data_IF_646015106089
#
_entry.id   IF_646015106089
#
_cell.length_a   1.000
_cell.length_b   1.000
_cell.length_c   1.000
_cell.angle_alpha   90.00
_cell.angle_beta   90.00
_cell.angle_gamma   90.00
#
_symmetry.space_group_name_H-M   'P 1'
#
loop_
_entity.id
_entity.type
_entity.pdbx_description
1 polymer ?
#
# COMPACT_ATOMS: atom_id res chain seq x y z
N UNK A 1 -6.07 -3.49 -14.02
CA UNK A 1 -7.45 -2.93 -13.17
C UNK A 1 -6.72 -3.84 -11.99
N UNK A 2 -7.35 -3.39 -10.65
CA UNK A 2 -7.65 -4.49 -9.15
C UNK A 2 -8.43 -5.78 -9.62
N UNK A 3 -7.93 -6.85 -8.80
CA UNK A 3 -8.96 -7.61 -8.44
C UNK A 3 -9.87 -7.71 -7.68
N UNK A 4 -11.42 -8.54 -7.61
CA UNK A 4 -12.02 -8.69 -7.28
C UNK A 4 -12.18 -8.52 -5.69
N UNK A 5 -11.26 -9.59 -4.99
CA UNK A 5 -10.89 -9.81 -3.77
C UNK A 5 -10.05 -8.39 -3.04
N UNK A 6 -9.32 -7.58 -3.95
CA UNK A 6 -8.54 -6.72 -3.65
C UNK A 6 -9.58 -5.66 -3.47
N UNK A 7 -10.71 -4.98 -4.39
CA UNK A 7 -11.53 -4.36 -4.37
C UNK A 7 -12.93 -4.23 -2.97
N UNK A 8 -13.28 -5.47 -2.59
CA UNK A 8 -14.27 -6.45 -1.64
C UNK A 8 -13.42 -5.54 -0.38
N UNK A 9 -11.83 -6.13 -0.42
CA UNK A 9 -11.04 -5.41 0.94
C UNK A 9 -11.59 -3.72 1.05
N UNK A 10 -10.92 -3.49 -0.10
CA UNK A 10 -11.01 -2.08 0.02
C UNK A 10 -12.33 -1.36 0.16
N UNK A 11 -13.27 -2.15 -0.28
CA UNK A 11 -14.47 -1.48 0.19
C UNK A 11 -15.49 -1.54 1.44
N UNK A 12 -14.50 -3.14 2.14
CA UNK A 12 -14.78 -3.32 3.43
C UNK A 12 -14.05 -2.40 4.90
N UNK A 13 -13.24 -2.01 4.55
CA UNK A 13 -12.06 -1.07 5.07
C UNK A 13 -12.86 0.70 4.82
N UNK A 14 -13.51 0.71 3.71
CA UNK A 14 -14.52 1.66 3.92
C UNK A 14 -14.44 2.60 2.81
N UNK A 15 -12.99 2.13 2.26
CA UNK A 15 -12.22 3.05 0.96
C UNK A 15 -13.40 3.03 0.38
N UNK A 16 -13.32 3.99 -0.84
CA UNK A 16 -14.03 4.30 -2.13
C UNK A 16 -13.10 4.49 -3.33
N UNK A 17 -13.25 4.48 -4.48
CA UNK A 17 -13.03 4.69 -6.07
C UNK A 17 -13.85 6.14 -6.37
N UNK A 18 -12.90 6.87 -6.85
CA UNK A 18 -13.38 8.24 -6.99
C UNK A 18 -13.89 7.80 -8.47
N UNK A 19 -15.44 8.54 -9.16
CA UNK A 19 -16.07 8.24 -10.18
C UNK A 19 -14.99 8.95 -11.28
N UNK A 20 -14.54 9.52 -11.26
CA UNK A 20 -13.56 10.30 -11.98
C UNK A 20 -11.76 9.33 -12.39
N UNK A 21 -11.87 7.99 -12.75
CA UNK A 21 -10.80 7.53 -13.20
C UNK A 21 -9.52 8.45 -13.82
N UNK A 22 -8.38 8.42 -12.82
CA UNK A 22 -7.41 9.40 -13.24
C UNK A 22 -6.19 8.57 -14.58
N UNK A 23 -6.83 8.83 -15.64
CA UNK A 23 -7.02 8.05 -16.92
C UNK A 23 -5.25 8.32 -17.33
N UNK A 24 -4.44 9.08 -16.49
CA UNK A 24 -3.44 9.52 -17.26
C UNK A 24 -2.51 8.64 -16.15
N UNK A 25 -1.61 8.06 -17.73
CA UNK A 25 -0.23 6.94 -17.28
C UNK A 25 0.66 7.97 -15.79
N UNK A 26 0.90 7.61 -14.67
CA UNK A 26 1.64 7.99 -13.76
C UNK A 26 2.91 7.70 -13.39
N UNK A 27 4.18 8.41 -13.63
CA UNK A 27 5.07 8.62 -13.56
C UNK A 27 5.50 8.40 -12.15
N UNK A 28 6.27 7.65 -11.72
CA UNK A 28 6.60 7.88 -10.38
C UNK A 28 8.47 7.83 -10.74
N UNK A 29 8.90 8.25 -9.25
CA UNK A 29 10.62 8.67 -9.10
C UNK A 29 10.79 7.53 -8.09
N UNK A 30 12.00 6.44 -8.97
CA UNK A 30 12.24 5.48 -7.91
C UNK A 30 13.58 5.60 -7.33
N UNK A 31 14.28 4.86 -6.63
CA UNK A 31 16.09 4.76 -6.66
C UNK A 31 16.43 3.87 -7.96
N UNK A 32 15.77 3.30 -8.93
CA UNK A 32 16.01 2.78 -10.07
C UNK A 32 15.53 3.82 -11.20
N UNK A 33 15.20 4.98 -10.80
CA UNK A 33 14.96 6.11 -11.97
C UNK A 33 13.16 5.84 -12.24
N UNK A 34 12.89 6.36 -13.48
CA UNK A 34 11.60 6.83 -12.83
C UNK A 34 10.56 5.82 -13.87
N UNK A 35 10.07 5.09 -12.90
CA UNK A 35 9.35 4.15 -13.53
C UNK A 35 7.30 4.43 -13.81
N UNK A 36 7.11 4.00 -14.91
CA UNK A 36 5.42 4.25 -15.13
C UNK A 36 4.66 2.95 -14.32
N UNK A 37 3.79 3.54 -13.40
CA UNK A 37 3.47 2.75 -12.21
C UNK A 37 2.34 1.69 -13.59
N UNK A 38 2.27 0.59 -13.31
CA UNK A 38 1.17 -0.23 -13.00
C UNK A 38 -0.44 0.39 -12.93
N UNK A 39 -1.33 0.25 -14.15
CA UNK A 39 -2.73 0.80 -13.80
C UNK A 39 -3.53 0.28 -12.50
N UNK A 40 -3.52 -1.23 -12.31
CA UNK A 40 -3.98 -1.25 -10.67
C UNK A 40 -3.62 -0.60 -9.44
N UNK A 41 -1.97 -1.28 -8.99
CA UNK A 41 -1.24 -0.09 -8.49
C UNK A 41 -1.62 1.45 -8.18
N UNK A 42 -1.49 2.21 -9.66
CA UNK A 42 -2.23 3.31 -10.05
C UNK A 42 -3.40 3.42 -8.77
N UNK A 43 -4.61 2.67 -9.20
CA UNK A 43 -5.95 2.79 -9.11
C UNK A 43 -5.85 2.62 -7.73
N UNK A 44 -5.60 1.85 -7.23
CA UNK A 44 -5.35 1.09 -5.72
C UNK A 44 -4.26 3.15 -4.72
N UNK A 45 -3.46 3.52 -4.81
CA UNK A 45 -2.86 4.52 -4.70
C UNK A 45 -3.67 5.60 -5.10
N UNK A 46 -4.38 6.44 -5.70
CA UNK A 46 -4.41 7.43 -6.18
C UNK A 46 -6.38 7.67 -6.76
N UNK A 47 -6.61 6.60 -6.63
CA UNK A 47 -8.36 6.64 -6.96
C UNK A 47 -9.12 6.16 -6.41
N UNK A 48 -8.22 5.46 -5.17
CA UNK A 48 -9.08 5.02 -4.00
C UNK A 48 -8.99 6.12 -2.55
N UNK A 49 -10.29 6.42 -2.04
CA UNK A 49 -10.56 7.98 -1.49
C UNK A 49 -10.25 6.63 0.29
N UNK A 50 -9.74 7.08 1.44
CA UNK A 50 -10.43 6.33 2.30
C UNK A 50 -10.71 7.55 3.54
N UNK A 51 -11.41 6.79 4.33
CA UNK A 51 -12.21 7.42 5.23
C UNK A 51 -10.88 8.47 5.93
N UNK A 52 -11.32 9.41 6.69
CA UNK A 52 -10.60 10.44 7.77
C UNK A 52 -10.33 9.98 8.80
N UNK A 53 -9.70 10.16 9.55
CA UNK A 53 -9.32 10.10 10.99
C UNK A 53 -10.44 10.57 11.90
N UNK A 54 -11.06 11.58 11.28
CA UNK A 54 -11.92 11.96 12.21
C UNK A 54 -13.89 11.28 12.07
N UNK A 55 -13.53 10.52 11.07
CA UNK A 55 -14.84 9.79 10.73
C UNK A 55 -15.77 10.66 9.74
N UNK A 56 -15.33 11.64 9.26
CA UNK A 56 -15.85 13.00 8.18
C UNK A 56 -15.50 13.23 7.12
N UNK A 57 -15.56 12.25 6.29
CA UNK A 57 -15.76 12.13 4.80
C UNK A 57 -13.98 11.41 4.23
N UNK A 58 -13.57 11.86 3.19
CA UNK A 58 -12.55 10.99 2.48
C UNK A 58 -11.51 11.61 2.48
N UNK A 59 -10.55 11.05 2.26
CA UNK A 59 -8.90 11.90 2.11
C UNK A 59 -7.91 12.20 3.07
N UNK A 60 -6.92 12.93 3.30
CA UNK A 60 -5.79 12.92 4.40
C UNK A 60 -6.60 14.31 5.50
N UNK A 61 -6.38 13.74 6.78
CA UNK A 61 -5.61 12.38 6.64
C UNK A 61 -6.53 11.02 7.23
N UNK A 62 -5.50 10.04 6.78
CA UNK A 62 -6.47 8.38 6.47
C UNK A 62 -6.51 8.09 8.34
N UNK A 63 -7.12 7.15 8.37
CA UNK A 63 -7.28 6.58 9.49
C UNK A 63 -6.70 5.48 9.83
N UNK A 64 -6.16 5.18 10.89
CA UNK A 64 -5.61 4.03 11.13
C UNK A 64 -6.64 2.57 11.33
N UNK A 65 -5.38 1.95 10.93
CA UNK A 65 -5.64 0.64 10.65
C UNK A 65 -5.23 -0.44 11.87
N UNK A 66 -5.83 -1.41 12.51
CA UNK A 66 -5.41 -2.14 13.51
C UNK A 66 -4.69 -3.33 12.42
N UNK A 67 -3.90 -3.81 12.33
CA UNK A 67 -3.43 -5.85 11.74
C UNK A 67 -3.81 -6.70 12.84
N UNK A 68 -4.02 -7.83 12.76
CA UNK A 68 -4.12 -8.97 13.19
C UNK A 68 -2.61 -9.75 13.73
N UNK A 69 -1.79 -9.83 13.05
CA UNK A 69 -0.63 -10.00 12.66
C UNK A 69 0.43 -9.22 14.20
N UNK A 70 0.18 -8.01 13.93
CA UNK A 70 1.50 -7.13 14.65
C UNK A 70 0.44 -6.60 15.87
N UNK A 71 0.72 -6.77 16.76
CA UNK A 71 0.21 -6.58 18.57
C UNK A 71 0.37 -4.98 18.62
N UNK A 72 0.78 -4.51 17.60
CA UNK A 72 1.56 -3.50 17.60
C UNK A 72 0.48 -1.63 18.18
N UNK A 73 0.47 -0.81 19.16
CA UNK A 73 -0.39 0.36 19.88
C UNK A 73 -0.77 1.24 18.65
N UNK A 74 0.47 1.00 17.34
CA UNK A 74 0.21 2.40 16.45
C UNK A 74 -0.57 1.84 15.58
N UNK A 75 -1.00 1.13 14.66
CA UNK A 75 -1.48 0.76 13.58
C UNK A 75 -0.53 0.84 12.32
N UNK A 76 -1.61 0.47 11.40
CA UNK A 76 -0.91 0.95 10.04
C UNK A 76 -1.61 2.21 9.50
N UNK A 77 -0.95 2.96 8.73
CA UNK A 77 -1.56 4.13 8.04
C UNK A 77 -0.95 3.81 6.96
N UNK A 78 -2.06 3.75 5.86
CA UNK A 78 -1.83 4.09 4.54
C UNK A 78 -0.87 5.57 3.71
N UNK A 79 -0.07 5.53 3.33
CA UNK A 79 0.96 6.50 3.12
C UNK A 79 1.55 6.23 1.39
N UNK A 80 1.70 7.45 0.86
CA UNK A 80 2.07 7.42 -0.99
C UNK A 80 2.95 8.23 -0.50
N UNK A 81 4.53 7.26 -0.82
CA UNK A 81 5.67 8.21 -0.82
C UNK A 81 6.63 7.11 -2.24
N UNK A 82 7.27 7.83 -2.68
CA UNK A 82 7.65 7.35 -3.65
C UNK A 82 9.34 7.07 -3.45
N UNK A 83 9.91 5.88 -3.63
CA UNK A 83 11.36 5.25 -2.57
C UNK A 83 12.13 5.65 -3.68
N UNK A 84 12.72 6.92 -3.70
CA UNK A 84 14.21 7.35 -3.93
C UNK A 84 15.79 7.14 -3.35
N UNK A 85 15.55 6.06 -2.20
CA UNK A 85 16.55 5.43 -1.52
C UNK A 85 16.54 3.94 -1.49
N UNK A 86 17.30 3.50 -1.74
CA UNK A 86 17.25 1.63 -1.60
C UNK A 86 16.74 1.32 -0.27
N UNK A 87 16.90 1.59 0.48
CA UNK A 87 16.46 1.35 2.02
C UNK A 87 16.68 -0.59 2.32
N UNK A 88 17.92 -1.12 1.83
CA UNK A 88 18.19 -2.54 2.08
C UNK A 88 17.05 -3.25 0.79
N UNK A 89 16.19 -2.54 -0.25
CA UNK A 89 15.73 -3.49 -1.41
C UNK A 89 17.05 -3.41 -2.49
N UNK A 90 16.43 -5.00 -2.91
CA UNK A 90 17.09 -5.21 -4.60
C UNK A 90 17.32 -3.96 -5.52
N UNK A 91 17.10 -4.32 -6.48
CA UNK A 91 17.30 -3.40 -7.60
C UNK A 91 15.70 -3.72 -8.32
N UNK A 92 14.81 -3.27 -8.08
CA UNK A 92 13.84 -3.31 -8.62
C UNK A 92 13.35 -2.53 -7.72
N UNK A 93 11.81 -1.41 -8.91
CA UNK A 93 11.18 -0.39 -8.55
C UNK A 93 10.36 -0.87 -7.33
N UNK A 94 9.91 -0.18 -6.37
CA UNK A 94 9.19 -0.08 -5.49
C UNK A 94 8.05 1.18 -4.92
N UNK A 95 7.17 1.18 -4.39
CA UNK A 95 6.09 2.32 -4.48
C UNK A 95 5.52 1.84 -2.65
N UNK A 96 5.79 2.80 -1.76
CA UNK A 96 5.60 2.98 -0.42
C UNK A 96 3.78 3.27 -0.41
N UNK A 97 3.51 1.92 0.28
CA UNK A 97 1.74 1.86 0.43
C UNK A 97 1.44 2.28 1.89
N UNK A 98 2.17 1.73 2.82
CA UNK A 98 1.46 2.08 3.93
C UNK A 98 2.95 2.20 5.29
N UNK A 99 2.60 2.30 5.85
CA UNK A 99 3.62 2.13 7.10
C UNK A 99 3.28 1.90 8.54
N UNK A 100 3.70 1.97 9.72
CA UNK A 100 3.23 1.37 10.79
C UNK A 100 4.54 2.49 11.48
N UNK A 101 4.22 3.28 12.26
CA UNK A 101 4.98 4.60 12.50
C UNK A 101 6.33 4.17 14.05
N UNK A 102 6.35 2.86 13.59
CA UNK A 102 7.56 2.74 14.22
C UNK A 102 8.68 1.08 14.37
N UNK A 103 7.52 0.83 12.89
CA UNK A 103 8.10 -0.92 12.93
C UNK A 103 8.44 -0.95 11.51
N UNK A 104 7.58 -1.00 10.69
CA UNK A 104 7.19 -1.42 9.26
C UNK A 104 6.97 -0.32 8.19
N UNK A 105 7.37 -0.74 7.02
CA UNK A 105 7.57 0.15 5.85
C UNK A 105 6.75 -1.14 4.82
N UNK A 106 5.55 -0.89 4.68
CA UNK A 106 4.97 -1.59 3.42
C UNK A 106 4.67 -0.99 1.70
N UNK A 107 5.65 -2.21 0.93
CA UNK A 107 6.06 -1.71 -0.47
C UNK A 107 5.05 -2.68 -1.34
N UNK A 108 4.74 -1.67 -2.23
CA UNK A 108 4.77 -2.79 -4.04
C UNK A 108 5.57 -2.53 -4.77
N UNK A 109 6.14 -3.82 -5.48
CA UNK A 109 7.01 -3.66 -6.78
C UNK A 109 5.88 -3.14 -7.33
N UNK A 110 6.55 -2.53 -8.79
CA UNK A 110 6.29 -1.95 -9.36
C UNK A 110 5.89 -2.59 -10.69
N UNK A 111 7.09 -3.92 -10.99
CA UNK A 111 7.32 -4.77 -11.94
C UNK A 111 6.73 -6.00 -11.76
N UNK A 112 5.96 -6.50 -11.16
CA UNK A 112 4.83 -7.08 -10.64
C UNK A 112 4.18 -7.77 -11.62
N UNK A 113 4.07 -9.15 -12.10
CA UNK A 113 3.97 -9.93 -13.03
C UNK A 113 2.22 -9.75 -12.21
N UNK A 114 1.97 -10.07 -11.43
CA UNK A 114 0.71 -10.04 -11.00
C UNK A 114 0.07 -8.74 -10.14
N UNK A 115 -0.15 -7.79 -10.69
CA UNK A 115 -0.66 -6.09 -10.37
C UNK A 115 -2.28 -6.15 -10.74
N UNK A 116 -3.10 -6.70 -10.67
CA UNK A 116 -4.27 -6.76 -10.51
C UNK A 116 -4.28 -7.15 -8.67
N UNK A 117 -3.64 -8.06 -8.14
CA UNK A 117 -3.45 -8.44 -6.80
C UNK A 117 -1.80 -8.43 -6.50
N UNK A 118 -1.24 -7.11 -6.02
CA UNK A 118 0.33 -7.07 -6.20
C UNK A 118 1.00 -7.65 -4.67
N UNK A 119 1.82 -8.47 -4.91
CA UNK A 119 2.76 -8.16 -3.39
C UNK A 119 2.56 -7.23 -2.65
N UNK A 120 2.55 -7.30 -1.35
CA UNK A 120 3.05 -6.27 -0.10
C UNK A 120 4.22 -6.84 0.41
N UNK A 121 5.76 -6.76 0.08
CA UNK A 121 6.46 -6.60 1.29
C UNK A 121 6.65 -5.45 2.46
N UNK A 122 7.50 -5.96 3.71
CA UNK A 122 7.19 -5.42 4.66
C UNK A 122 9.05 -5.51 4.76
N UNK A 123 9.36 -4.21 5.46
CA UNK A 123 10.90 -4.13 5.77
C UNK A 123 10.77 -3.39 6.69
N UNK A 124 11.80 -3.31 8.13
CA UNK A 124 11.86 -2.59 9.15
C UNK A 124 12.46 -1.65 9.14
N UNK A 125 12.37 -0.38 9.91
CA UNK A 125 12.76 0.54 9.61
C UNK A 125 14.27 0.87 9.36
N UNK A 126 14.83 0.24 9.92
CA UNK A 126 16.60 -0.61 9.61
C UNK A 126 16.80 -0.91 8.13
N UNK A 127 15.91 -1.35 7.82
CA UNK A 127 16.10 -1.89 6.04
C UNK A 127 16.37 -3.28 6.45
N UNK A 128 16.25 -3.89 7.31
CA UNK A 128 16.32 -5.80 7.24
C UNK A 128 14.87 -5.97 6.98
N UNK A 129 14.48 -6.79 5.96
CA UNK A 129 13.58 -7.59 5.79
C UNK A 129 12.97 -8.60 6.58
N UNK A 130 11.35 -8.68 6.93
CA UNK A 130 11.02 -9.69 8.05
C UNK A 130 11.40 -10.56 7.16
N UNK A 131 11.93 -11.88 7.88
CA UNK A 131 11.86 -13.43 7.32
C UNK A 131 11.01 -14.35 8.17
N UNK A 132 10.58 -14.96 7.69
CA UNK A 132 10.42 -15.13 5.93
C UNK A 132 9.17 -14.60 4.75
N UNK A 133 9.66 -13.42 3.92
CA UNK A 133 9.15 -13.52 2.83
C UNK A 133 9.83 -13.55 1.68
N UNK A 134 10.23 -14.47 0.74
CA UNK A 134 10.82 -13.70 -0.54
C UNK A 134 9.95 -13.53 -1.51
N UNK A 135 8.96 -13.48 -1.43
CA UNK A 135 7.31 -12.78 -2.48
C UNK A 135 6.57 -11.97 -2.18
N UNK A 136 6.16 -11.49 -1.13
CA UNK A 136 5.76 -10.56 -0.06
C UNK A 136 4.36 -11.33 -0.25
N UNK A 137 3.12 -10.80 0.58
CA UNK A 137 1.74 -11.18 0.59
C UNK A 137 0.92 -10.23 -0.74
N UNK A 138 -0.18 -11.15 -1.11
CA UNK A 138 -0.91 -10.48 -1.95
C UNK A 138 -1.76 -9.43 -0.89
N UNK A 139 -1.81 -8.30 -1.80
CA UNK A 139 -2.24 -6.98 -1.35
C UNK A 139 -3.74 -7.22 -0.73
N UNK A 140 -4.31 -8.03 -1.73
CA UNK A 140 -5.64 -8.70 -0.99
C UNK A 140 -6.17 -9.05 0.79
N UNK A 141 -4.59 -9.86 0.82
CA UNK A 141 -4.26 -10.77 2.36
C UNK A 141 -3.97 -9.73 2.82
N UNK A 142 -3.25 -8.61 2.40
CA UNK A 142 -2.30 -7.69 3.27
C UNK A 142 -3.96 -6.49 4.19
N UNK A 143 -4.82 -6.49 3.21
CA UNK A 143 -6.02 -5.56 3.35
C UNK A 143 -6.45 -6.33 4.45
N UNK A 144 -6.96 -7.91 4.27
CA UNK A 144 -7.63 -8.54 4.64
C UNK A 144 -7.35 -8.79 6.72
N UNK A 145 -5.81 -8.08 6.82
CA UNK A 145 -5.98 -8.52 8.16
C UNK A 145 -6.00 -6.92 8.76
N UNK A 146 -6.30 -5.94 7.61
CA UNK A 146 -6.67 -4.73 8.50
C UNK A 146 -7.96 -4.59 9.53
N UNK A 147 -8.19 -3.69 10.39
CA UNK A 147 -9.59 -3.47 11.00
C UNK A 147 -9.55 -1.73 11.26
N UNK A 148 -10.32 -1.33 11.15
CA UNK A 148 -10.94 -0.16 11.59
C UNK A 148 -10.35 -0.01 12.94
N UNK A 149 -9.31 1.24 13.58
CA UNK A 149 -9.73 1.31 15.06
C UNK A 149 -10.61 1.84 15.03
N UNK A 150 -11.43 1.50 16.53
CA UNK A 150 -12.55 1.92 16.63
C UNK A 150 -12.93 3.97 17.60
#
# INVERSE_FOLDING_TARGET
MLSAEVLHEIERLGGRFDLKPNASVKMVDTFVGQVAMPEAIRQFVWDVKWPKANGEGFGWPIRRYRSQYDDYPYGVLFAHSEIVERYGLDERPYFCIAHDATHWMYFIPLDTDTPADPPVLRIDHTGVWDEPIPEGIPLSKFLADLEPEE
#
